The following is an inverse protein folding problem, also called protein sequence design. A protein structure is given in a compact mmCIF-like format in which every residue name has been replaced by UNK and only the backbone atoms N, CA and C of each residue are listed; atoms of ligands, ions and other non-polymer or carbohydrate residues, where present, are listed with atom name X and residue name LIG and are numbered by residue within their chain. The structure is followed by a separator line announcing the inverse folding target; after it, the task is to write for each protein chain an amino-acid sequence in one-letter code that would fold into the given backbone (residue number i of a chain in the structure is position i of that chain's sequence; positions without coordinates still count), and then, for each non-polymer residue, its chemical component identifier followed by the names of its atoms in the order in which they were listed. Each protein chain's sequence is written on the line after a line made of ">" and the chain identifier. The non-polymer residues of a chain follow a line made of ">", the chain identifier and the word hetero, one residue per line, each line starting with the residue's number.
data_IF_035215138686
#
_entry.id   IF_035215138686
#
_cell.length_a   1.000
_cell.length_b   1.000
_cell.length_c   1.000
_cell.angle_alpha   90.00
_cell.angle_beta   90.00
_cell.angle_gamma   90.00
#
_symmetry.space_group_name_H-M   'P 1'
#
loop_
_entity.id
_entity.type
_entity.pdbx_description
1 polymer ?
#
# COMPACT_ATOMS: atom_id res chain seq x y z
N UNK A 1 -4.31 -11.01 10.38
CA UNK A 1 -3.95 -10.79 8.68
C UNK A 1 -4.57 -10.00 7.80
N UNK A 2 -5.77 -9.67 7.73
CA UNK A 2 -6.83 -8.56 7.36
C UNK A 2 -6.15 -7.20 6.82
N UNK A 3 -5.90 -6.59 8.32
CA UNK A 3 -5.40 -5.54 9.22
C UNK A 3 -4.17 -5.18 8.33
N UNK A 4 -3.02 -6.39 8.90
CA UNK A 4 -2.23 -6.31 8.70
C UNK A 4 -1.60 -6.15 6.55
N UNK A 5 -2.52 -6.36 5.95
CA UNK A 5 -2.57 -6.02 4.66
C UNK A 5 -3.56 -4.69 4.17
N UNK A 6 -3.54 -3.78 5.09
CA UNK A 6 -4.67 -2.77 5.21
C UNK A 6 -5.87 -2.44 4.60
N UNK A 7 -6.49 -3.64 4.51
CA UNK A 7 -7.98 -3.60 5.07
C UNK A 7 -8.56 -2.68 6.20
N UNK A 8 -9.57 -2.52 6.39
CA UNK A 8 -10.08 -1.76 7.33
C UNK A 8 -11.28 -2.70 7.70
N UNK A 9 -12.06 -3.10 9.08
CA UNK A 9 -12.72 -3.30 9.56
C UNK A 9 -14.60 -2.76 9.57
N UNK A 10 -14.96 -2.95 8.21
CA UNK A 10 -16.64 -1.97 8.42
C UNK A 10 -17.75 -3.31 8.04
N UNK A 11 -18.62 -3.15 9.71
CA UNK A 11 -19.54 -3.86 9.43
C UNK A 11 -20.89 -3.18 9.00
N UNK A 12 -20.97 -1.80 8.47
CA UNK A 12 -22.20 -1.27 8.30
C UNK A 12 -21.91 -0.77 6.94
N UNK A 13 -21.03 -0.15 6.36
CA UNK A 13 -20.12 0.42 5.37
C UNK A 13 -19.30 -0.04 4.42
N UNK A 14 -19.96 -1.22 3.90
CA UNK A 14 -19.28 -2.59 3.49
C UNK A 14 -19.02 -1.94 1.83
N UNK A 15 -17.80 -1.59 1.58
CA UNK A 15 -17.36 -1.05 0.16
C UNK A 15 -15.79 -1.45 -0.11
N UNK A 16 -14.93 -1.74 -1.15
CA UNK A 16 -13.76 -1.87 -1.74
C UNK A 16 -12.99 -1.88 -0.68
N UNK A 17 -11.69 -2.43 -0.31
CA UNK A 17 -10.77 -2.23 0.81
C UNK A 17 -11.47 -2.33 2.14
N UNK A 18 -12.13 -3.52 2.30
CA UNK A 18 -12.77 -3.05 3.61
C UNK A 18 -13.23 -4.97 3.70
N UNK A 19 -13.69 -5.25 4.84
CA UNK A 19 -14.31 -6.29 5.70
C UNK A 19 -15.00 -6.20 6.71
N UNK A 20 -15.78 -7.51 7.23
CA UNK A 20 -16.84 -7.35 7.38
C UNK A 20 -16.89 -8.78 8.35
N UNK A 21 -17.22 -9.13 9.82
CA UNK A 21 -17.43 -10.24 10.21
C UNK A 21 -18.50 -10.61 11.06
N UNK A 22 -19.24 -11.11 10.46
CA UNK A 22 -20.81 -11.97 11.45
C UNK A 22 -20.29 -13.59 12.10
N UNK A 23 -20.19 -13.31 13.15
CA UNK A 23 -20.49 -14.67 13.96
C UNK A 23 -18.88 -15.43 13.11
N UNK A 24 -18.84 -16.65 12.78
CA UNK A 24 -18.20 -17.24 11.94
C UNK A 24 -17.80 -17.17 10.56
N UNK A 25 -18.46 -16.23 9.99
CA UNK A 25 -18.14 -15.39 8.69
C UNK A 25 -17.77 -14.37 8.15
N UNK A 26 -16.37 -14.00 7.84
CA UNK A 26 -15.63 -12.97 6.99
C UNK A 26 -16.09 -12.91 6.21
N UNK A 27 -16.63 -11.37 5.44
CA UNK A 27 -16.83 -11.03 4.25
C UNK A 27 -15.70 -10.20 3.65
N UNK A 28 -15.32 -10.27 2.69
CA UNK A 28 -13.92 -9.33 2.24
C UNK A 28 -14.37 -8.90 1.01
N UNK A 29 -14.22 -7.25 0.69
CA UNK A 29 -14.60 -6.88 -0.61
C UNK A 29 -13.37 -6.20 -1.17
N UNK A 30 -12.64 -7.28 -2.01
CA UNK A 30 -11.17 -6.62 -2.79
C UNK A 30 -10.94 -6.04 -3.24
N UNK A 31 -9.77 -5.22 -3.40
CA UNK A 31 -9.56 -3.65 -3.82
C UNK A 31 -9.88 -3.89 -5.66
N UNK A 32 -9.67 -5.34 -6.14
CA UNK A 32 -9.79 -5.36 -7.46
C UNK A 32 -11.07 -5.59 -8.15
N UNK A 33 -12.11 -6.30 -7.25
CA UNK A 33 -13.59 -6.31 -7.66
C UNK A 33 -14.48 -4.93 -7.34
N UNK A 34 -15.50 -4.97 -8.42
CA UNK A 34 -16.28 -3.96 -8.41
C UNK A 34 -17.86 -3.74 -8.25
N UNK A 35 -18.49 -5.11 -8.15
CA UNK A 35 -19.39 -5.83 -7.38
C UNK A 35 -19.49 -7.29 -6.55
N UNK A 36 -18.23 -7.80 -6.90
CA UNK A 36 -18.69 -9.14 -6.15
C UNK A 36 -17.21 -9.11 -4.75
N UNK A 37 -17.69 -9.44 -3.18
CA UNK A 37 -17.10 -10.03 -2.58
C UNK A 37 -16.70 -11.52 -2.56
N UNK A 38 -15.78 -11.65 -1.34
CA UNK A 38 -15.55 -13.12 -0.92
C UNK A 38 -16.15 -12.98 0.40
N UNK A 39 -17.02 -14.42 0.70
CA UNK A 39 -17.08 -14.83 1.91
C UNK A 39 -16.41 -16.00 2.33
N UNK A 40 -15.98 -16.27 3.36
CA UNK A 40 -15.06 -16.81 4.13
C UNK A 40 -15.91 -17.67 5.28
N UNK A 41 -16.49 -18.91 5.26
CA UNK A 41 -16.78 -19.92 6.47
C UNK A 41 -16.39 -20.15 7.03
N UNK A 42 -16.31 -20.25 8.43
CA UNK A 42 -15.13 -20.85 9.51
C UNK A 42 -16.07 -22.21 9.73
N UNK A 43 -15.28 -22.72 10.27
CA UNK A 43 -16.16 -24.00 11.06
C UNK A 43 -14.91 -24.34 12.32
N UNK A 44 -15.05 -23.61 13.63
CA UNK A 44 -14.16 -23.56 14.59
C UNK A 44 -12.40 -23.00 13.95
N UNK A 45 -11.05 -23.46 13.81
CA UNK A 45 -10.51 -22.78 13.65
C UNK A 45 -10.21 -22.85 11.89
N UNK A 46 -10.96 -23.82 11.21
CA UNK A 46 -10.58 -24.41 9.89
C UNK A 46 -11.66 -23.59 8.88
N UNK A 47 -11.30 -23.42 7.74
CA UNK A 47 -11.75 -22.88 6.50
C UNK A 47 -13.20 -23.67 5.88
N UNK A 48 -14.45 -23.72 6.29
CA UNK A 48 -15.47 -24.68 5.58
C UNK A 48 -15.24 -24.36 3.92
N UNK A 49 -15.71 -23.05 4.14
CA UNK A 49 -16.07 -22.64 2.28
C UNK A 49 -15.90 -21.54 1.91
N UNK A 50 -15.28 -21.21 0.94
CA UNK A 50 -14.63 -19.81 0.17
C UNK A 50 -16.09 -19.96 -0.92
N UNK A 51 -16.53 -18.59 -1.07
CA UNK A 51 -17.83 -18.44 -1.98
C UNK A 51 -17.47 -17.09 -2.27
N UNK A 52 -17.50 -15.88 -3.66
CA UNK A 52 -17.47 -15.52 -4.24
C UNK A 52 -19.31 -15.15 -4.07
N UNK A 53 -19.97 -14.04 -3.93
CA UNK A 53 -20.83 -13.29 -3.26
C UNK A 53 -20.95 -11.97 -4.04
N UNK A 54 -22.39 -11.67 -4.36
CA UNK A 54 -22.73 -10.21 -4.30
C UNK A 54 -22.50 -9.36 -3.47
N UNK A 55 -21.53 -8.15 -3.45
CA UNK A 55 -21.71 -7.15 -1.99
C UNK A 55 -22.40 -6.45 -1.58
N UNK A 56 -23.98 -6.39 -2.89
CA UNK A 56 -25.11 -5.49 -2.01
C UNK A 56 -25.72 -6.74 -1.92
N UNK A 57 -25.99 -7.72 -2.45
CA UNK A 57 -27.54 -9.08 -2.12
C UNK A 57 -27.42 -9.63 -1.30
N UNK A 58 -25.61 -10.04 -1.16
CA UNK A 58 -25.22 -10.98 -0.69
C UNK A 58 -25.45 -12.26 -1.11
N UNK A 59 -25.75 -12.81 -2.38
CA UNK A 59 -26.11 -13.69 -3.16
C UNK A 59 -24.64 -14.72 -3.45
N UNK A 60 -25.00 -15.38 -3.50
CA UNK A 60 -23.83 -16.68 -3.66
C UNK A 60 -23.68 -16.80 -5.31
N UNK A 61 -22.67 -16.34 -5.66
CA UNK A 61 -22.25 -16.53 -7.32
C UNK A 61 -21.70 -17.86 -7.67
N UNK A 62 -20.44 -17.98 -7.16
CA UNK A 62 -19.56 -19.53 -7.28
C UNK A 62 -18.83 -19.62 -5.61
N UNK A 63 -19.27 -21.32 -5.49
CA UNK A 63 -18.11 -21.34 -4.45
C UNK A 63 -16.61 -21.63 -5.53
N UNK A 64 -15.63 -21.33 -4.64
CA UNK A 64 -14.61 -21.50 -5.17
C UNK A 64 -13.20 -21.86 -4.32
N UNK A 65 -12.36 -22.73 -4.50
CA UNK A 65 -11.32 -23.83 -3.31
C UNK A 65 -10.04 -22.99 -3.12
N UNK A 66 -10.12 -21.34 -3.36
CA UNK A 66 -8.92 -20.78 -3.46
C UNK A 66 -9.13 -19.85 -3.59
N UNK A 67 -8.68 -18.13 -3.20
CA UNK A 67 -8.37 -16.95 -3.58
C UNK A 67 -7.46 -16.08 -3.05
N UNK A 68 -6.81 -15.75 -3.91
CA UNK A 68 -5.69 -14.40 -3.10
C UNK A 68 -6.58 -13.01 -2.95
N UNK A 69 -5.98 -12.40 -1.97
CA UNK A 69 -6.42 -11.64 -1.47
C UNK A 69 -5.31 -10.74 -1.60
N UNK A 70 -5.42 -9.50 -1.73
CA UNK A 70 -4.03 -8.64 -2.59
C UNK A 70 -3.90 -7.68 -1.28
N UNK A 71 -2.52 -6.31 -0.80
CA UNK A 71 -2.96 -5.86 -0.27
C UNK A 71 -3.65 -4.77 -0.65
N UNK A 72 -5.06 -3.74 0.45
CA UNK A 72 -5.32 -3.03 0.20
C UNK A 72 -5.18 -1.55 -0.24
N UNK A 73 -3.43 -1.38 0.19
CA UNK A 73 -2.73 -0.11 0.10
C UNK A 73 -1.62 -0.52 -1.00
N UNK A 74 -0.83 0.76 -1.12
CA UNK A 74 0.65 -0.02 -1.81
C UNK A 74 1.84 0.55 -0.34
N UNK A 75 2.82 -0.17 -1.07
CA UNK A 75 4.03 -0.28 0.25
C UNK A 75 3.70 -0.89 1.82
N UNK A 76 2.77 -1.55 0.93
CA UNK A 76 2.47 -2.66 2.57
C UNK A 76 3.55 -3.81 2.54
N UNK A 77 4.30 -4.11 3.53
CA UNK A 77 5.58 -4.72 3.72
C UNK A 77 5.61 -5.45 5.33
N UNK A 78 5.77 -6.26 5.38
CA UNK A 78 5.61 -7.43 6.85
C UNK A 78 6.09 -6.42 8.05
N UNK A 79 5.82 -6.83 9.34
CA UNK A 79 6.37 -5.87 10.12
C UNK A 79 7.79 -5.81 10.56
N UNK A 80 8.27 -7.17 10.47
CA UNK A 80 10.03 -6.85 10.13
C UNK A 80 10.47 -6.32 9.20
N UNK A 81 10.02 -6.17 8.43
CA UNK A 81 10.72 -5.43 7.35
C UNK A 81 10.34 -3.65 7.36
N UNK A 82 9.05 -3.68 8.17
CA UNK A 82 8.87 -2.25 8.67
C UNK A 82 9.56 -1.74 9.26
N UNK A 83 9.92 -2.08 10.75
CA UNK A 83 11.23 -2.04 11.49
C UNK A 83 12.82 -1.76 10.70
N UNK A 84 12.55 -2.45 9.83
CA UNK A 84 14.49 -2.40 9.17
C UNK A 84 14.35 -1.21 8.00
N UNK A 85 13.52 -0.95 7.76
CA UNK A 85 13.16 0.03 6.92
C UNK A 85 12.87 1.61 7.62
N UNK A 86 11.89 1.57 8.71
CA UNK A 86 12.03 2.33 10.02
C UNK A 86 13.46 2.91 10.34
N UNK A 87 14.07 1.76 10.40
CA UNK A 87 15.94 2.30 10.83
C UNK A 87 16.70 3.07 10.07
N UNK A 88 16.48 2.24 8.75
CA UNK A 88 17.13 3.26 7.26
C UNK A 88 16.41 4.64 7.11
N UNK A 89 15.10 4.66 7.37
CA UNK A 89 14.48 6.23 7.28
C UNK A 89 15.01 7.20 8.27
N UNK A 90 15.14 6.80 9.56
CA UNK A 90 15.79 7.27 10.85
C UNK A 90 17.29 7.91 10.68
N UNK A 91 17.74 6.18 10.00
CA UNK A 91 19.60 7.12 10.00
C UNK A 91 19.42 8.15 8.76
N UNK A 92 18.92 7.83 7.78
CA UNK A 92 18.93 8.86 6.73
C UNK A 92 18.63 10.15 7.16
N UNK A 93 17.65 10.48 7.84
CA UNK A 93 17.27 11.73 8.43
C UNK A 93 18.16 12.77 8.82
N UNK A 94 18.73 11.59 10.24
CA UNK A 94 20.10 12.11 11.19
C UNK A 94 21.11 11.96 10.44
N UNK A 95 21.49 12.37 8.94
CA UNK A 95 22.53 12.09 8.03
C UNK A 95 21.91 13.70 7.37
N UNK A 96 20.95 13.79 7.14
CA UNK A 96 19.98 15.05 6.27
C UNK A 96 20.22 15.98 7.02
N UNK A 97 19.85 15.99 8.34
CA UNK A 97 19.36 17.22 9.42
C UNK A 97 20.65 17.22 9.90
N UNK A 98 21.96 16.59 9.95
CA UNK A 98 23.40 16.90 10.25
C UNK A 98 24.53 17.55 8.79
N UNK A 99 23.08 17.83 7.43
CA UNK A 99 24.03 18.46 6.82
C UNK A 99 23.06 19.94 7.12
N UNK A 100 21.97 19.61 6.87
CA UNK A 100 21.09 21.20 7.61
C UNK A 100 21.63 22.06 8.34
N UNK A 101 22.25 21.57 9.31
CA UNK A 101 22.67 22.16 10.37
C UNK A 101 24.25 23.05 9.93
N UNK A 102 25.29 21.87 9.36
CA UNK A 102 26.38 22.51 8.88
C UNK A 102 26.64 23.49 7.91
N UNK A 103 25.40 23.67 7.32
CA UNK A 103 25.00 24.67 5.99
C UNK A 103 23.86 26.14 6.76
N UNK A 104 24.09 25.78 7.24
CA UNK A 104 23.55 27.06 8.81
C UNK A 104 21.91 26.97 8.42
N UNK A 105 21.37 25.95 7.68
CA UNK A 105 19.73 25.73 7.80
C UNK A 105 18.91 25.32 8.63
N UNK A 106 18.89 25.86 9.50
CA UNK A 106 18.55 25.32 10.86
C UNK A 106 17.08 25.12 10.73
N UNK A 107 16.15 25.91 10.02
CA UNK A 107 14.61 25.84 9.92
C UNK A 107 14.22 24.81 9.09
N UNK A 108 15.12 24.42 8.13
CA UNK A 108 15.11 22.96 7.42
C UNK A 108 15.12 21.57 8.33
N UNK A 109 16.49 21.74 8.95
CA UNK A 109 16.97 20.59 9.64
C UNK A 109 15.49 20.57 10.48
N UNK A 110 14.87 21.42 11.02
CA UNK A 110 14.10 21.20 12.17
C UNK A 110 12.88 20.45 11.31
N UNK A 111 12.28 21.38 10.70
CA UNK A 111 11.40 20.84 9.66
C UNK A 111 11.84 19.11 9.05
N UNK A 112 12.91 18.81 8.72
CA UNK A 112 12.77 17.80 8.05
C UNK A 112 12.70 16.26 9.41
N UNK A 113 13.18 17.01 10.43
CA UNK A 113 13.56 15.95 11.78
C UNK A 113 12.05 15.71 11.85
N UNK A 114 11.28 16.75 12.36
CA UNK A 114 9.84 16.55 13.08
C UNK A 114 8.67 15.93 11.99
N UNK A 115 8.51 16.35 10.75
CA UNK A 115 8.19 15.53 9.94
C UNK A 115 8.48 13.86 9.78
N UNK A 116 9.80 13.59 9.63
CA UNK A 116 10.30 12.13 9.59
C UNK A 116 10.03 11.32 10.50
N UNK A 117 10.06 12.04 12.06
CA UNK A 117 9.90 11.41 12.96
C UNK A 117 8.39 11.51 13.53
N UNK A 118 7.14 11.90 13.15
CA UNK A 118 5.62 12.02 12.84
C UNK A 118 5.14 10.50 11.28
N UNK A 119 6.01 10.84 11.08
CA UNK A 119 6.14 9.62 9.80
C UNK A 119 6.53 8.30 10.29
N UNK A 120 7.36 8.33 10.79
CA UNK A 120 8.10 7.25 11.51
C UNK A 120 6.93 6.72 12.43
N UNK A 121 6.33 7.26 13.66
CA UNK A 121 5.41 7.13 14.48
C UNK A 121 4.61 6.42 14.08
N UNK A 122 3.71 7.23 12.59
CA UNK A 122 2.62 6.57 11.89
C UNK A 122 2.95 5.19 11.58
N UNK A 123 3.96 4.82 10.57
CA UNK A 123 5.14 3.60 10.24
C UNK A 123 4.29 2.90 11.49
N UNK A 124 4.73 3.02 11.99
CA UNK A 124 4.98 2.01 13.82
C UNK A 124 3.77 1.81 13.84
N UNK A 125 2.88 2.62 14.34
CA UNK A 125 1.28 2.56 14.90
C UNK A 125 0.44 1.63 13.56
N UNK A 126 0.57 2.22 12.47
CA UNK A 126 -0.97 2.20 11.26
C UNK A 126 -0.26 1.23 10.20
N UNK A 127 1.26 1.23 9.93
CA UNK A 127 1.88 0.86 8.82
C UNK A 127 2.15 1.55 7.65
N UNK A 128 1.42 2.96 8.06
CA UNK A 128 0.95 3.85 6.95
C UNK A 128 1.49 5.25 6.89
N UNK A 129 1.88 5.70 6.52
CA UNK A 129 1.82 7.41 6.62
C UNK A 129 1.56 8.13 5.18
N UNK A 130 1.19 9.26 5.60
CA UNK A 130 1.03 10.45 4.55
C UNK A 130 2.15 10.37 3.67
N UNK A 131 2.04 10.43 2.18
CA UNK A 131 3.71 10.72 1.56
C UNK A 131 4.32 9.49 1.58
N UNK A 132 3.61 8.38 1.80
CA UNK A 132 4.83 6.66 1.52
C UNK A 132 5.46 6.46 0.86
N UNK A 133 4.96 6.76 -0.77
CA UNK A 133 5.95 7.22 -1.66
C UNK A 133 7.12 7.72 -1.23
N UNK A 134 7.47 8.54 -0.76
CA UNK A 134 8.70 9.27 -0.45
C UNK A 134 9.67 8.36 0.39
N UNK A 135 9.55 7.11 0.97
CA UNK A 135 9.62 6.05 1.64
C UNK A 135 10.20 4.77 0.42
N UNK A 136 9.56 5.01 -0.87
CA UNK A 136 9.05 3.79 -1.64
C UNK A 136 10.47 3.17 -1.98
N UNK A 137 11.76 3.90 -2.00
CA UNK A 137 13.25 3.27 -2.51
C UNK A 137 13.17 2.10 -1.16
N UNK A 138 13.10 3.02 -0.08
CA UNK A 138 13.18 1.74 1.06
C UNK A 138 12.58 0.47 0.94
N UNK A 139 11.46 1.12 0.80
CA UNK A 139 10.23 -0.03 1.17
C UNK A 139 10.15 -1.23 0.22
N UNK A 140 10.79 -1.06 -1.08
CA UNK A 140 11.17 -1.54 -1.92
C UNK A 140 12.76 -2.38 -1.84
N UNK A 141 13.26 -2.21 -0.91
CA UNK A 141 15.09 -2.43 -1.43
C UNK A 141 15.47 -2.13 -2.49
N UNK A 142 15.49 -0.88 -2.97
CA UNK A 142 16.02 -0.42 -4.46
C UNK A 142 17.65 0.26 -3.97
N UNK A 143 18.19 0.04 -4.53
CA UNK A 143 19.44 0.97 -4.75
C UNK A 143 19.35 2.22 -5.18
N UNK A 144 20.61 2.98 -4.63
CA UNK A 144 20.07 4.69 -4.95
C UNK A 144 20.23 4.65 -6.51
N UNK A 145 19.06 5.65 -7.37
CA UNK A 145 19.47 5.94 -8.57
C UNK A 145 18.97 4.74 -9.63
N UNK A 146 18.19 3.57 -8.70
CA UNK A 146 17.08 2.77 -9.52
C UNK A 146 15.47 3.31 -9.38
N UNK A 147 15.50 3.05 -10.79
CA UNK A 147 13.59 3.80 -10.81
C UNK A 147 12.71 2.95 -9.85
N UNK A 148 11.86 3.55 -9.78
CA UNK A 148 10.24 2.63 -9.02
C UNK A 148 9.63 1.62 -10.07
N UNK A 149 8.97 0.94 -9.96
CA UNK A 149 8.46 -0.05 -11.03
C UNK A 149 7.44 0.87 -11.79
N UNK A 150 6.78 0.89 -12.61
CA UNK A 150 5.71 1.39 -13.41
C UNK A 150 4.48 0.53 -13.74
N UNK A 151 3.88 1.05 -14.28
CA UNK A 151 2.87 0.39 -14.89
C UNK A 151 3.50 -0.16 -16.35
N UNK A 152 4.37 0.10 -16.87
CA UNK A 152 4.91 -0.20 -18.27
C UNK A 152 6.05 -1.23 -17.72
N UNK A 153 6.57 -1.44 -17.08
CA UNK A 153 7.16 -2.82 -16.40
C UNK A 153 5.86 -4.31 -16.45
N UNK A 154 4.86 -4.13 -16.50
CA UNK A 154 3.91 -5.13 -16.56
C UNK A 154 3.61 -5.54 -18.35
N UNK A 155 3.87 -4.47 -19.04
CA UNK A 155 3.53 -4.83 -20.24
C UNK A 155 5.01 -5.60 -20.90
N UNK A 156 4.61 -6.17 -22.14
CA UNK A 156 5.67 -7.43 -22.77
C UNK A 156 6.47 -6.63 -23.52
N UNK A 157 7.87 -6.97 -23.82
CA UNK A 157 8.84 -6.15 -24.55
C UNK A 157 8.22 -5.30 -25.17
N UNK A 158 7.44 -6.62 -26.31
CA UNK A 158 7.33 -5.96 -27.35
C UNK A 158 5.30 -5.27 -27.41
N UNK A 159 5.53 -4.21 -27.19
CA UNK A 159 4.35 -3.02 -27.10
C UNK A 159 4.43 -1.49 -27.80
N UNK A 160 3.16 -1.17 -28.60
CA UNK A 160 3.38 0.03 -28.98
C UNK A 160 2.53 0.93 -27.65
N UNK A 161 3.72 2.30 -27.33
CA UNK A 161 2.92 3.21 -26.83
C UNK A 161 2.61 4.79 -27.80
N UNK A 162 1.50 4.53 -27.49
CA UNK A 162 0.64 5.66 -27.77
C UNK A 162 0.62 7.22 -26.61
N UNK A 163 1.33 8.27 -27.02
CA UNK A 163 1.26 9.30 -25.53
C UNK A 163 0.13 10.22 -26.63
N UNK A 164 -0.98 10.48 -25.64
CA UNK A 164 -1.61 11.52 -26.64
C UNK A 164 -1.50 13.04 -25.94
N UNK A 165 -2.13 14.05 -26.06
CA UNK A 165 -1.48 15.22 -25.78
C UNK A 165 0.04 15.32 -25.64
N UNK A 166 1.27 15.10 -26.43
CA UNK A 166 2.57 14.67 -25.94
C UNK A 166 3.63 15.52 -25.67
N UNK A 167 2.65 17.26 -26.20
CA UNK A 167 3.15 18.17 -26.21
C UNK A 167 2.99 18.74 -24.54
N UNK A 168 2.23 18.46 -23.72
CA UNK A 168 2.02 18.78 -22.59
C UNK A 168 2.31 17.51 -21.50
N UNK A 169 2.43 16.18 -22.22
CA UNK A 169 2.62 14.84 -21.13
C UNK A 169 4.52 15.10 -21.84
N UNK A 170 4.99 14.86 -22.20
CA UNK A 170 6.50 14.66 -22.29
C UNK A 170 7.16 15.82 -21.50
N UNK A 171 6.71 17.20 -21.33
CA UNK A 171 7.38 18.17 -21.00
C UNK A 171 7.02 18.32 -19.36
N UNK A 172 5.99 17.56 -18.64
CA UNK A 172 5.68 17.19 -17.30
C UNK A 172 6.66 15.69 -16.98
N UNK A 173 6.74 14.57 -17.47
CA UNK A 173 7.61 13.92 -17.38
C UNK A 173 8.58 14.67 -16.91
N UNK A 174 9.17 14.93 -18.10
CA UNK A 174 10.69 15.42 -18.16
C UNK A 174 10.97 16.84 -16.94
N UNK A 175 10.39 16.84 -16.34
CA UNK A 175 10.22 17.87 -15.06
C UNK A 175 10.04 16.87 -13.67
N UNK A 176 9.54 15.71 -13.92
CA UNK A 176 9.58 14.98 -12.83
C UNK A 176 10.90 14.02 -12.76
N UNK A 177 11.51 14.20 -13.69
CA UNK A 177 13.18 13.47 -13.72
C UNK A 177 14.20 14.08 -13.45
#
# INVERSE_FOLDING_TARGET
>A
KLVEIQYERNDIGFSRNKFRVRGDVVEVFPVYSNENAIRIEFFGDEIDRISEINALTGEVKNVISHVAIYPASHYVVSPDKMERCIKTIYEEMLDRVNYFQQNGKLLEAQRIMERTNNDIEMLRETGFCKGIENYSAIMSDRKPGEPPFTLLDYFPDDFLLFVDESHVTLPQVRGMY
#
